data_IF_188202290864
#
_entry.id   IF_188202290864
#
_cell.length_a   1.000
_cell.length_b   1.000
_cell.length_c   1.000
_cell.angle_alpha   90.00
_cell.angle_beta   90.00
_cell.angle_gamma   90.00
#
_symmetry.space_group_name_H-M   'P 1'
#
loop_
_entity.id
_entity.type
_entity.pdbx_description
1 polymer ?
#
# COMPACT_ATOMS: atom_id res chain seq x y z
N UNK A 1 -16.54 -4.31 21.53
CA UNK A 1 -17.02 -3.98 20.66
C UNK A 1 -16.33 -4.50 19.27
N UNK A 2 -17.48 -4.76 18.65
CA UNK A 2 -17.44 -6.22 17.54
C UNK A 2 -17.57 -4.87 16.12
N UNK A 3 -16.14 -5.07 15.58
CA UNK A 3 -16.36 -4.17 14.24
C UNK A 3 -17.65 -4.83 13.35
N UNK A 4 -18.17 -4.02 12.31
CA UNK A 4 -19.43 -4.46 11.24
C UNK A 4 -18.22 -5.12 10.02
N UNK A 5 -17.98 -6.13 10.01
CA UNK A 5 -17.96 -6.61 8.50
C UNK A 5 -17.96 -5.32 7.34
N UNK A 6 -19.40 -5.14 7.47
CA UNK A 6 -19.77 -4.16 6.71
C UNK A 6 -19.33 -2.29 6.51
N UNK A 7 -18.91 -2.05 7.90
CA UNK A 7 -18.00 -1.19 7.43
C UNK A 7 -16.44 -1.15 7.13
N UNK A 8 -16.01 -2.18 7.43
CA UNK A 8 -14.71 -2.30 6.60
C UNK A 8 -15.02 -2.69 5.08
N UNK A 9 -15.91 -3.63 4.54
CA UNK A 9 -16.20 -3.12 3.19
C UNK A 9 -16.41 -2.49 2.45
N UNK A 10 -17.10 -1.14 3.49
CA UNK A 10 -17.56 0.37 2.78
C UNK A 10 -16.17 1.04 2.10
N UNK A 11 -15.37 1.10 3.43
CA UNK A 11 -13.72 1.69 3.49
C UNK A 11 -12.92 1.14 2.18
N UNK A 12 -13.12 -0.01 1.93
CA UNK A 12 -12.33 -0.96 0.81
C UNK A 12 -13.27 -0.56 -0.55
N UNK A 13 -14.34 -0.80 -0.32
CA UNK A 13 -15.24 0.24 -1.34
C UNK A 13 -14.35 1.85 -2.09
N UNK A 14 -14.46 2.73 -0.48
CA UNK A 14 -13.83 3.95 -0.75
C UNK A 14 -12.57 4.00 -1.38
N UNK A 15 -11.88 3.12 -0.72
CA UNK A 15 -10.51 2.99 -1.35
C UNK A 15 -10.34 2.57 -2.66
N UNK A 16 -11.21 1.93 -3.44
CA UNK A 16 -11.12 1.78 -4.93
C UNK A 16 -11.64 2.67 -5.52
N UNK A 17 -12.49 3.44 -5.27
CA UNK A 17 -13.16 4.59 -5.27
C UNK A 17 -11.77 5.85 -5.45
N UNK A 18 -10.72 5.59 -4.63
CA UNK A 18 -9.66 6.34 -4.70
C UNK A 18 -8.63 5.74 -5.68
N UNK A 19 -8.40 4.62 -6.57
CA UNK A 19 -7.41 4.24 -7.21
C UNK A 19 -6.60 3.37 -6.78
N UNK A 20 -6.68 2.74 -5.38
CA UNK A 20 -6.17 1.79 -4.46
C UNK A 20 -6.48 0.42 -5.60
N UNK A 21 -4.66 -0.52 -5.49
CA UNK A 21 -5.08 -1.59 -6.01
C UNK A 21 -5.18 -2.40 -4.65
N UNK A 22 -5.97 -3.68 -5.41
CA UNK A 22 -6.53 -4.80 -4.01
C UNK A 22 -5.73 -5.76 -4.18
N UNK A 23 -5.22 -6.78 -3.32
CA UNK A 23 -4.80 -8.27 -3.65
C UNK A 23 -5.05 -8.73 -3.10
N UNK A 24 -6.35 -9.94 -2.87
CA UNK A 24 -7.05 -11.07 -1.95
C UNK A 24 -6.14 -12.07 -2.03
N UNK A 25 -5.98 -13.04 -1.13
CA UNK A 25 -4.86 -14.64 -1.04
C UNK A 25 -5.94 -15.36 -0.22
N UNK A 26 -6.33 -16.59 -1.00
CA UNK A 26 -5.97 -16.80 -1.54
C UNK A 26 -6.66 -16.16 -3.13
N UNK A 27 -7.46 -16.33 -2.90
CA UNK A 27 -8.73 -15.55 -3.52
C UNK A 27 -10.11 -14.49 -2.81
N UNK A 28 -10.91 -13.78 -3.35
CA UNK A 28 -11.44 -12.53 -3.35
C UNK A 28 -12.71 -13.02 -2.63
N UNK A 29 -13.79 -14.53 -2.90
CA UNK A 29 -14.48 -14.80 -1.79
C UNK A 29 -14.82 -15.47 -0.30
N UNK A 30 -13.14 -16.06 -0.25
CA UNK A 30 -12.77 -15.99 1.08
C UNK A 30 -11.54 -15.87 1.50
N UNK A 31 -10.75 -14.45 1.59
CA UNK A 31 -9.14 -14.29 1.75
C UNK A 31 -8.91 -14.69 3.31
N UNK A 32 -7.57 -14.95 3.29
CA UNK A 32 -7.55 -15.30 4.94
C UNK A 32 -6.32 -13.98 5.00
N UNK A 33 -5.87 -13.39 3.83
CA UNK A 33 -5.65 -11.61 4.09
C UNK A 33 -5.89 -10.93 2.76
N UNK A 34 -6.02 -9.74 2.59
CA UNK A 34 -5.76 -8.55 1.74
C UNK A 34 -4.80 -7.82 2.14
N UNK A 35 -4.13 -7.50 1.01
CA UNK A 35 -3.34 -6.36 1.07
C UNK A 35 -4.13 -5.40 -0.14
N UNK A 36 -3.38 -3.97 0.30
CA UNK A 36 -4.16 -2.58 -0.56
C UNK A 36 -2.88 -2.27 -0.97
N UNK A 37 -2.73 -1.40 -2.15
CA UNK A 37 -1.36 -0.44 -2.28
C UNK A 37 -2.33 0.17 -3.06
N UNK A 38 -0.99 1.89 -2.89
CA UNK A 38 -1.54 3.02 -3.62
C UNK A 38 0.18 3.45 -3.68
N UNK A 39 0.04 4.26 -5.03
CA UNK A 39 1.37 4.31 -5.45
C UNK A 39 1.54 5.72 -5.72
N UNK A 40 2.25 6.02 -4.97
CA UNK A 40 2.58 7.61 -5.38
C UNK A 40 4.09 8.00 -6.21
N UNK A 41 4.49 9.27 -6.16
CA UNK A 41 5.74 9.16 -7.18
C UNK A 41 6.95 8.94 -5.69
N UNK A 42 7.80 8.19 -5.93
CA UNK A 42 8.89 7.71 -5.31
C UNK A 42 8.42 6.87 -3.93
N UNK A 43 6.72 6.64 -3.28
CA UNK A 43 6.79 6.09 -2.68
C UNK A 43 5.22 5.14 -2.78
N UNK A 44 5.27 3.88 -1.98
CA UNK A 44 3.87 3.29 -1.91
C UNK A 44 3.60 3.29 -0.42
N UNK A 45 1.58 3.30 -0.34
CA UNK A 45 1.56 3.02 0.61
C UNK A 45 0.76 1.66 0.74
N UNK A 46 0.75 0.87 1.56
CA UNK A 46 0.52 -0.40 1.76
C UNK A 46 -0.31 -0.75 3.00
N UNK A 47 -1.87 -1.63 3.02
CA UNK A 47 -2.79 -1.95 3.75
C UNK A 47 -2.72 -3.58 3.89
N UNK A 48 -2.38 -4.12 5.21
CA UNK A 48 -2.65 -5.68 5.03
C UNK A 48 -3.93 -5.67 6.15
N UNK A 49 -4.87 -6.50 5.52
CA UNK A 49 -5.48 -7.14 6.34
C UNK A 49 -5.84 -8.29 6.54
N UNK A 50 -5.29 -9.40 8.01
CA UNK A 50 -5.55 -10.47 7.83
C UNK A 50 -6.73 -11.30 8.58
N UNK A 51 -7.45 -10.19 9.51
CA UNK A 51 -8.51 -10.85 9.89
C UNK A 51 -9.42 -9.29 10.27
N UNK A 52 -10.78 -9.89 10.62
CA UNK A 52 -11.88 -8.24 11.07
C UNK A 52 -10.87 -7.62 12.54
N UNK A 53 -10.03 -7.98 12.82
CA UNK A 53 -9.35 -7.82 13.99
C UNK A 53 -8.19 -6.80 14.22
N UNK A 54 -7.44 -7.49 12.86
CA UNK A 54 -5.91 -7.01 13.05
C UNK A 54 -5.61 -6.81 11.30
N UNK A 55 -4.99 -5.37 11.45
CA UNK A 55 -4.51 -4.91 10.16
C UNK A 55 -3.14 -3.97 10.38
N UNK A 56 -2.55 -4.08 9.55
CA UNK A 56 -1.52 -3.34 9.54
C UNK A 56 -0.94 -2.68 8.35
N UNK A 57 -0.59 -1.23 8.23
CA UNK A 57 -0.25 -0.02 6.96
C UNK A 57 1.16 0.22 7.08
N UNK A 58 1.74 0.82 6.36
CA UNK A 58 2.87 1.83 6.13
C UNK A 58 2.99 2.06 4.71
N UNK A 59 4.21 3.04 4.69
CA UNK A 59 4.79 3.95 3.62
C UNK A 59 6.06 3.65 3.40
N UNK A 60 6.40 2.91 2.53
CA UNK A 60 8.13 2.78 2.05
C UNK A 60 8.33 3.56 0.95
N UNK A 61 9.73 4.05 0.99
CA UNK A 61 10.22 4.84 -0.22
C UNK A 61 11.04 3.73 -0.90
N UNK A 62 10.31 4.23 -2.43
CA UNK A 62 10.91 3.39 -3.50
C UNK A 62 12.34 3.19 -3.94
N UNK A 63 12.79 4.66 -3.83
CA UNK A 63 14.48 4.79 -4.05
C UNK A 63 15.58 3.73 -3.96
N UNK A 64 15.34 2.90 -2.42
CA UNK A 64 15.62 1.76 -1.63
C UNK A 64 15.70 0.33 -2.76
N UNK A 65 15.04 0.81 -3.84
CA UNK A 65 14.80 -0.71 -4.87
C UNK A 65 15.60 -0.85 -5.60
N UNK A 66 16.91 -1.26 -5.56
CA UNK A 66 17.80 -1.83 -6.68
C UNK A 66 17.13 -2.91 -7.46
N UNK A 67 16.53 -2.70 -8.46
CA UNK A 67 16.23 -3.88 -9.20
C UNK A 67 14.53 -3.83 -10.18
N UNK A 68 14.35 -4.78 -10.98
CA UNK A 68 13.51 -4.83 -12.38
C UNK A 68 12.01 -5.35 -11.50
N UNK A 69 11.31 -4.45 -10.49
CA UNK A 69 9.99 -5.12 -10.00
C UNK A 69 10.67 -4.81 -8.13
N UNK A 70 9.96 -3.42 -7.64
CA UNK A 70 9.68 -3.47 -6.33
C UNK A 70 8.37 -4.46 -5.89
N UNK A 71 8.81 -5.07 -4.79
CA UNK A 71 7.89 -5.89 -3.87
C UNK A 71 7.05 -5.14 -3.08
N UNK A 72 5.62 -4.04 -3.52
CA UNK A 72 5.67 -3.47 -2.23
C UNK A 72 5.07 -3.89 -1.08
N UNK A 73 5.47 -5.86 -1.16
CA UNK A 73 4.83 -6.09 0.53
C UNK A 73 6.03 -6.64 1.46
N UNK A 74 7.44 -6.23 0.23
CA UNK A 74 9.03 -6.79 1.44
C UNK A 74 9.63 -5.65 1.20
N UNK A 75 8.98 -3.99 1.67
CA UNK A 75 9.68 -3.24 1.90
C UNK A 75 11.33 -3.10 2.94
N UNK A 76 12.17 -2.82 1.99
CA UNK A 76 13.60 -2.52 2.74
C UNK A 76 14.12 -1.30 3.75
N UNK A 77 13.30 -0.27 3.63
CA UNK A 77 12.40 0.39 4.45
C UNK A 77 11.26 1.30 4.80
N UNK A 78 10.55 1.36 5.89
CA UNK A 78 9.62 2.06 6.52
C UNK A 78 9.51 3.55 6.86
N UNK A 79 8.93 4.53 6.22
CA UNK A 79 8.81 6.14 6.74
C UNK A 79 7.72 6.87 7.82
N UNK A 80 6.71 5.30 7.53
CA UNK A 80 5.76 5.46 8.45
C UNK A 80 5.15 4.32 8.97
N UNK A 81 4.32 3.84 9.73
CA UNK A 81 4.15 2.73 10.00
C UNK A 81 2.46 2.88 10.91
N UNK A 82 2.04 2.04 11.37
CA UNK A 82 0.47 1.86 11.74
C UNK A 82 0.49 0.26 12.01
N UNK A 83 -0.30 -0.07 13.43
CA UNK A 83 -1.06 -1.38 13.37
C UNK A 83 -2.17 -0.83 14.26
N UNK A 84 -3.16 -1.99 14.24
CA UNK A 84 -4.34 -1.99 15.07
C UNK A 84 -5.62 -2.73 14.45
N UNK A 85 -6.44 -2.00 14.69
CA UNK A 85 -7.67 -2.78 13.75
C UNK A 85 -7.65 -2.23 12.62
N UNK A 86 -9.17 -3.04 11.16
CA UNK A 86 -9.01 -2.66 10.08
C UNK A 86 -9.04 -1.07 9.62
N UNK A 87 -10.31 -0.44 10.60
CA UNK A 87 -10.96 0.79 10.34
C UNK A 87 -9.61 2.13 10.65
N UNK A 88 -9.16 2.10 11.97
CA UNK A 88 -8.46 2.99 12.23
C UNK A 88 -7.07 2.76 11.05
N UNK A 89 -6.68 1.40 11.05
CA UNK A 89 -5.71 1.42 9.92
C UNK A 89 -5.54 1.86 8.51
N UNK A 90 -7.10 2.37 7.99
CA UNK A 90 -7.60 2.34 6.82
C UNK A 90 -7.51 3.58 7.02
N UNK A 91 -8.20 4.51 7.98
CA UNK A 91 -7.97 6.16 8.00
C UNK A 91 -6.96 6.64 8.54
N UNK A 92 -5.61 5.80 9.19
CA UNK A 92 -4.61 6.88 9.75
C UNK A 92 -3.93 6.82 8.20
N UNK A 93 -4.07 5.49 7.38
CA UNK A 93 -2.89 5.98 6.12
C UNK A 93 -3.80 6.53 5.25
N UNK A 94 -5.20 7.10 4.89
CA UNK A 94 -5.79 8.11 4.21
C UNK A 94 -5.40 9.16 4.63
N UNK A 95 -5.32 9.65 5.86
CA UNK A 95 -5.13 10.81 6.53
C UNK A 95 -3.63 10.97 6.40
N UNK A 96 -2.67 10.31 5.84
CA UNK A 96 -1.01 10.82 5.41
C UNK A 96 -1.26 11.97 4.82
N UNK A 97 -0.77 12.67 5.44
CA UNK A 97 -0.27 13.71 4.11
C UNK A 97 0.43 12.82 3.38
N UNK A 98 0.38 13.94 2.11
CA UNK A 98 0.96 13.27 0.22
C UNK A 98 2.81 13.72 -0.24
N UNK A 99 3.09 12.17 -0.07
CA UNK A 99 4.99 12.47 -0.42
C UNK A 99 5.52 14.15 -0.73
N UNK A 100 6.29 14.63 -0.31
CA UNK A 100 6.76 15.77 -0.35
C UNK A 100 6.04 17.21 0.03
N UNK A 101 4.83 17.01 0.89
CA UNK A 101 4.53 18.00 1.76
C UNK A 101 5.15 18.41 3.14
N UNK A 102 5.33 19.48 3.39
CA UNK A 102 6.06 19.57 5.02
C UNK A 102 6.03 18.80 5.61
N UNK A 103 4.82 18.04 5.92
CA UNK A 103 4.34 17.12 7.13
C UNK A 103 4.41 15.09 6.82
N UNK A 104 4.91 15.36 5.35
CA UNK A 104 4.97 13.95 4.76
C UNK A 104 6.25 13.69 6.02
N UNK A 105 5.80 12.11 6.43
CA UNK A 105 6.98 10.86 6.82
C UNK A 105 8.11 10.67 6.21
N UNK A 106 8.96 11.64 6.54
CA UNK A 106 10.40 10.86 5.51
C UNK A 106 11.58 10.77 6.39
N UNK A 107 11.38 10.20 7.67
CA UNK A 107 12.57 9.60 7.95
C UNK A 107 12.25 7.87 7.98
N UNK A 108 13.76 7.55 7.38
CA UNK A 108 13.34 5.84 7.34
C UNK A 108 14.00 5.25 8.41
N UNK A 109 13.43 4.04 8.79
CA UNK A 109 13.56 3.30 9.39
C UNK A 109 12.89 1.51 9.09
N UNK A 110 13.75 0.55 9.79
CA UNK A 110 14.05 -0.56 9.45
C UNK A 110 12.39 -0.94 9.18
N UNK A 111 11.98 -2.04 8.61
CA UNK A 111 10.82 -2.54 8.38
C UNK A 111 10.92 -3.49 9.84
N UNK A 112 9.24 -3.08 10.42
CA UNK A 112 9.27 -4.10 11.36
C UNK A 112 8.87 -5.52 11.11
N UNK A 113 8.94 -6.44 11.93
CA UNK A 113 8.86 -7.88 11.62
C UNK A 113 7.00 -8.07 11.47
N UNK A 114 6.53 -7.22 11.14
CA UNK A 114 5.28 -7.42 10.88
C UNK A 114 5.30 -7.21 9.49
N UNK A 115 5.84 -6.70 8.71
CA UNK A 115 6.11 -6.64 7.47
C UNK A 115 6.16 -8.32 6.56
N UNK A 116 6.77 -8.96 7.19
CA UNK A 116 6.82 -10.47 6.82
C UNK A 116 5.75 -11.15 6.84
N UNK A 117 4.27 -11.06 7.73
CA UNK A 117 3.75 -11.68 7.83
C UNK A 117 2.61 -11.92 6.44
N UNK A 118 2.20 -10.97 5.36
CA UNK A 118 1.75 -11.10 4.44
C UNK A 118 2.78 -11.76 2.95
N UNK A 119 4.39 -11.56 3.15
CA UNK A 119 4.79 -12.68 2.00
C UNK A 119 5.17 -13.98 2.65
N UNK A 120 5.04 -14.03 4.07
CA UNK A 120 4.92 -15.84 4.70
C UNK A 120 3.58 -16.40 4.39
N UNK A 121 2.28 -15.12 3.57
CA UNK A 121 1.28 -15.61 3.79
C UNK A 121 1.25 -16.31 2.05
N UNK A 122 2.30 -15.26 1.11
CA UNK A 122 2.23 -15.06 -0.03
C UNK A 122 3.16 -16.27 -0.62
N UNK A 123 4.01 -17.25 0.03
CA UNK A 123 4.63 -17.70 -0.24
C UNK A 123 4.15 -19.53 -0.72
N UNK A 124 2.34 -19.53 0.05
CA UNK A 124 1.40 -20.65 0.49
C UNK A 124 0.96 -20.51 -0.70
N UNK A 125 0.00 -19.42 -1.05
CA UNK A 125 -0.74 -19.18 -1.69
C UNK A 125 -0.91 -17.99 -2.86
N UNK A 126 -1.36 -18.28 -4.21
CA UNK A 126 -1.21 -17.01 -5.13
C UNK A 126 -2.48 -16.19 -4.72
N UNK A 127 -1.99 -14.56 -5.46
CA UNK A 127 -2.85 -13.75 -5.10
C UNK A 127 -4.10 -13.58 -6.06
N UNK A 128 -4.98 -12.90 -6.08
CA UNK A 128 -5.74 -12.55 -7.20
C UNK A 128 -5.98 -11.12 -6.82
N UNK A 129 -5.17 -10.41 -7.96
CA UNK A 129 -5.47 -8.91 -7.98
C UNK A 129 -6.39 -8.18 -8.74
N UNK A 130 -7.18 -7.37 -7.76
CA UNK A 130 -8.12 -6.34 -8.30
C UNK A 130 -7.55 -5.20 -8.74
N UNK A 131 -7.62 -4.65 -9.69
CA UNK A 131 -7.09 -3.36 -9.99
C UNK A 131 -8.07 -2.62 -10.13
N UNK A 132 -8.54 -1.07 -9.62
CA UNK A 132 -8.86 0.19 -10.11
C UNK A 132 -9.80 0.13 -11.62
N UNK A 133 -10.46 0.56 -11.96
CA UNK A 133 -11.35 0.53 -13.39
C UNK A 133 -10.90 2.50 -13.29
N UNK A 134 -9.01 2.32 -14.09
CA UNK A 134 -8.95 3.91 -14.21
C UNK A 134 -9.59 4.43 -15.22
N UNK A 135 -10.97 5.49 -14.81
CA UNK A 135 -11.62 6.33 -15.90
C UNK A 135 -10.41 6.55 -17.08
N UNK A 136 -10.62 6.58 -17.82
CA UNK A 136 -10.13 6.79 -19.37
C UNK A 136 -9.27 8.10 -19.48
N UNK A 137 -9.18 8.83 -18.53
CA UNK A 137 -8.64 10.21 -18.48
C UNK A 137 -6.59 10.11 -17.33
N UNK A 138 -7.26 9.42 -15.91
CA UNK A 138 -6.12 9.64 -15.44
C UNK A 138 -4.80 8.97 -16.35
N UNK A 139 -3.99 9.75 -17.04
CA UNK A 139 -3.25 9.03 -17.95
C UNK A 139 -1.55 8.67 -16.91
N UNK A 140 -1.22 7.59 -17.29
CA UNK A 140 0.25 7.17 -16.53
C UNK A 140 1.33 8.10 -16.70
N UNK A 141 1.26 9.25 -17.83
CA UNK A 141 2.01 10.05 -17.96
C UNK A 141 2.33 10.90 -16.94
N UNK A 142 2.07 11.25 -15.83
CA UNK A 142 2.68 11.75 -14.68
C UNK A 142 4.31 11.08 -14.25
N UNK A 143 4.35 10.26 -14.76
CA UNK A 143 5.96 9.59 -14.47
C UNK A 143 7.04 9.98 -15.51
N UNK A 144 6.43 10.63 -16.14
CA UNK A 144 7.34 10.81 -17.57
C UNK A 144 8.18 12.57 -17.40
N UNK A 145 8.16 13.29 -16.43
CA UNK A 145 9.29 14.11 -16.23
C UNK A 145 9.90 14.87 -14.88
N UNK A 146 11.19 13.69 -15.05
CA UNK A 146 12.10 14.25 -14.89
C UNK A 146 12.91 14.32 -15.90
N UNK A 147 13.46 16.04 -15.54
CA UNK A 147 14.01 16.55 -16.41
C UNK A 147 15.95 15.26 -16.30
N UNK A 148 15.76 15.07 -17.43
CA UNK A 148 17.83 14.61 -17.30
C UNK A 148 18.53 15.78 -17.45
N UNK A 149 18.74 16.20 -16.50
CA UNK A 149 20.44 17.31 -16.67
C UNK A 149 21.68 16.27 -17.53
N UNK A 150 21.78 17.16 -18.29
CA UNK A 150 23.04 16.91 -18.69
C UNK A 150 24.74 16.98 -18.16
N UNK A 151 24.97 16.16 -17.85
CA UNK A 151 26.45 16.38 -17.47
C UNK A 151 27.12 17.19 -17.88
N UNK A 152 28.25 18.55 -17.69
CA UNK A 152 28.72 18.93 -18.44
C UNK A 152 30.26 18.49 -19.12
N UNK A 153 30.17 18.59 -19.90
CA UNK A 153 31.78 18.79 -20.10
C UNK A 153 32.11 19.93 -21.40
#
# INVERSE_FOLDING_TARGET
>A
MTLDTREVDEWIAEMTRQGWTHHYFPDREAPIAMASTFWHAGYVDVIQLFDHADAFAYRAPMEQWSGSGADPFKPAAVVWLYGGNPIWTIRATLGLPLPGSAQAPTMPEPPPPMCEVLPGIATKVRAVVIRPNTPSGYSADVVRQVPRNPVER
#
